data_IF_545199155222
#
_entry.id   IF_545199155222
#
_cell.length_a   1.000
_cell.length_b   1.000
_cell.length_c   1.000
_cell.angle_alpha   90.00
_cell.angle_beta   90.00
_cell.angle_gamma   90.00
#
_symmetry.space_group_name_H-M   'P 1'
#
loop_
_entity.id
_entity.type
_entity.pdbx_description
1 polymer ?
#
# COMPACT_ATOMS: atom_id res chain seq x y z
N UNK A 1 13.37 9.18 2.55
CA UNK A 1 13.10 9.78 1.58
C UNK A 1 13.69 8.85 0.60
N UNK A 2 13.15 8.98 -0.58
CA UNK A 2 13.00 7.71 -1.36
C UNK A 2 14.10 8.45 -3.02
N UNK A 3 15.11 7.73 -3.66
CA UNK A 3 15.74 7.89 -4.76
C UNK A 3 14.89 8.06 -5.61
N UNK A 4 15.02 8.72 -6.99
CA UNK A 4 14.25 8.94 -8.17
C UNK A 4 15.12 7.67 -9.08
N UNK A 5 14.15 6.73 -10.19
CA UNK A 5 15.26 6.01 -10.66
C UNK A 5 15.41 6.73 -11.94
N UNK A 6 15.73 7.56 -12.24
CA UNK A 6 16.02 8.75 -13.27
C UNK A 6 17.71 9.34 -13.12
N UNK A 7 17.33 10.11 -11.80
CA UNK A 7 18.16 10.75 -11.56
C UNK A 7 19.08 10.28 -10.12
N UNK A 8 18.93 9.14 -9.72
CA UNK A 8 19.07 9.02 -8.03
C UNK A 8 19.28 9.73 -6.94
N UNK A 9 18.62 10.76 -6.94
CA UNK A 9 18.37 12.16 -5.95
C UNK A 9 16.83 11.86 -5.11
N UNK A 10 17.38 11.82 -3.73
CA UNK A 10 16.60 11.66 -2.95
C UNK A 10 15.58 13.05 -3.27
N UNK A 11 14.32 12.49 -4.16
CA UNK A 11 13.72 13.36 -3.86
C UNK A 11 12.06 13.43 -3.58
N UNK A 12 11.95 11.81 -2.93
CA UNK A 12 10.39 11.50 -2.64
C UNK A 12 10.39 11.69 -1.09
N UNK A 13 8.81 12.25 -1.03
CA UNK A 13 9.30 11.65 0.77
C UNK A 13 7.92 10.31 1.21
N UNK A 14 8.34 10.24 2.37
CA UNK A 14 7.48 8.62 2.72
C UNK A 14 5.59 9.33 2.17
N UNK A 15 5.26 10.18 2.57
CA UNK A 15 3.94 10.28 2.43
C UNK A 15 3.60 10.46 0.70
N UNK A 16 4.59 11.10 0.05
CA UNK A 16 4.34 11.11 -1.53
C UNK A 16 4.38 9.44 -2.04
N UNK A 17 5.25 8.58 -1.72
CA UNK A 17 5.48 7.49 -1.84
C UNK A 17 3.86 6.82 -1.59
N UNK A 18 3.51 6.87 -0.41
CA UNK A 18 2.42 6.19 0.00
C UNK A 18 1.21 6.38 -0.60
N UNK A 19 0.90 7.90 -1.23
CA UNK A 19 -0.44 8.01 -1.91
C UNK A 19 -0.03 7.61 -3.25
N UNK A 20 1.26 7.57 -4.14
CA UNK A 20 1.90 7.24 -5.26
C UNK A 20 1.10 5.71 -5.72
N UNK A 21 -0.08 5.85 -5.59
CA UNK A 21 -1.14 4.71 -6.13
C UNK A 21 -0.24 4.08 -7.67
N UNK A 22 -0.40 2.76 -7.80
CA UNK A 22 -0.65 1.99 -9.47
C UNK A 22 -0.75 2.45 -10.55
N UNK A 23 -1.95 3.43 -10.66
CA UNK A 23 -2.50 4.47 -11.56
C UNK A 23 -1.73 5.73 -11.83
N UNK A 24 -1.63 6.12 -10.33
CA UNK A 24 -1.00 7.35 -10.86
C UNK A 24 0.67 7.61 -10.99
N UNK A 25 1.01 8.77 -11.75
CA UNK A 25 2.59 8.88 -12.02
C UNK A 25 2.70 9.94 -10.95
N UNK A 26 4.02 10.18 -10.68
CA UNK A 26 4.34 11.74 -9.95
C UNK A 26 5.71 11.90 -10.81
N UNK A 27 6.15 13.27 -10.83
CA UNK A 27 7.08 14.10 -11.62
C UNK A 27 8.41 14.28 -10.55
N UNK A 28 9.65 13.96 -11.06
CA UNK A 28 10.48 14.44 -9.91
C UNK A 28 11.35 15.42 -10.04
N UNK A 29 11.16 16.25 -8.93
CA UNK A 29 11.33 17.91 -8.63
C UNK A 29 13.03 17.95 -8.95
N UNK A 30 13.64 16.85 -9.45
CA UNK A 30 15.00 17.23 -9.47
C UNK A 30 15.28 17.18 -11.01
N UNK A 31 15.12 16.31 -12.05
CA UNK A 31 15.23 15.66 -13.32
C UNK A 31 13.71 16.06 -13.95
N UNK A 32 12.93 16.74 -13.37
CA UNK A 32 11.34 16.53 -14.17
C UNK A 32 10.47 15.33 -15.05
N UNK A 33 11.61 14.72 -15.03
CA UNK A 33 10.83 12.86 -14.96
C UNK A 33 10.11 12.76 -14.30
N UNK A 34 9.13 11.60 -14.87
CA UNK A 34 7.68 10.86 -14.42
C UNK A 34 8.11 9.81 -13.81
N UNK A 35 7.38 9.18 -12.62
CA UNK A 35 8.03 8.21 -11.85
C UNK A 35 6.32 7.04 -11.77
N UNK A 36 6.74 6.23 -11.52
CA UNK A 36 5.31 5.69 -10.95
C UNK A 36 6.04 4.11 -10.14
N UNK A 37 5.17 3.19 -9.90
CA UNK A 37 5.28 2.11 -8.79
C UNK A 37 5.12 0.49 -9.32
N UNK A 38 5.60 -0.37 -9.82
CA UNK A 38 5.39 -1.61 -10.38
C UNK A 38 3.77 -2.00 -9.71
N UNK A 39 2.69 -1.94 -10.68
CA UNK A 39 1.31 -2.24 -10.17
C UNK A 39 1.18 -3.68 -9.63
N UNK A 40 1.91 -5.42 -10.36
CA UNK A 40 1.89 -6.50 -9.58
C UNK A 40 2.17 -6.16 -7.97
N UNK A 41 3.60 -5.23 -7.69
CA UNK A 41 4.23 -5.33 -6.54
C UNK A 41 2.85 -4.56 -5.38
N UNK A 42 2.50 -3.52 -6.04
CA UNK A 42 1.69 -3.08 -5.65
C UNK A 42 0.12 -3.88 -4.65
N UNK A 43 0.28 -4.72 -5.69
CA UNK A 43 -1.34 -5.31 -5.53
C UNK A 43 -1.09 -6.44 -4.53
N UNK A 44 0.15 -6.93 -4.29
CA UNK A 44 0.46 -7.99 -3.27
C UNK A 44 0.90 -7.28 -2.36
N UNK A 45 1.12 -5.70 -1.95
CA UNK A 45 1.33 -5.17 -0.69
C UNK A 45 0.21 -4.48 -0.24
N UNK A 46 -1.41 -4.88 -0.77
CA UNK A 46 -2.23 -5.08 -0.38
C UNK A 46 -3.39 -5.91 0.27
N UNK A 47 -3.01 -7.39 -0.14
CA UNK A 47 -2.90 -8.21 0.35
C UNK A 47 -3.33 -8.13 1.62
N UNK A 48 -2.06 -8.26 2.73
CA UNK A 48 -2.48 -8.20 4.20
C UNK A 48 -4.01 -7.49 4.75
N UNK A 49 -4.38 -6.64 4.11
CA UNK A 49 -5.70 -5.82 4.49
C UNK A 49 -6.48 -6.69 4.04
N UNK A 50 -6.82 -7.58 3.36
CA UNK A 50 -8.05 -8.28 3.09
C UNK A 50 -8.40 -9.22 3.68
N UNK A 51 -6.70 -10.25 4.29
CA UNK A 51 -6.50 -11.63 4.74
C UNK A 51 -6.80 -11.08 5.72
N UNK A 52 -6.46 -10.40 6.78
CA UNK A 52 -6.93 -9.68 8.29
C UNK A 52 -8.08 -9.33 8.50
N UNK A 53 -8.90 -8.24 7.32
CA UNK A 53 -10.12 -7.85 7.23
C UNK A 53 -11.35 -9.31 7.49
N UNK A 54 -10.97 -10.27 6.20
CA UNK A 54 -11.74 -11.51 6.57
C UNK A 54 -11.78 -12.51 7.65
N UNK A 55 -10.04 -12.12 7.92
CA UNK A 55 -9.77 -13.21 9.76
C UNK A 55 -10.26 -12.61 10.81
N UNK A 56 -10.61 -11.40 11.05
CA UNK A 56 -11.09 -10.44 11.57
C UNK A 56 -12.65 -10.10 11.83
N UNK A 57 -13.12 -10.74 10.82
CA UNK A 57 -14.83 -11.09 10.66
C UNK A 57 -15.36 -12.23 10.92
N UNK A 58 -13.97 -13.56 10.79
CA UNK A 58 -14.89 -14.67 10.57
C UNK A 58 -14.39 -14.91 12.76
N UNK A 59 -13.15 -14.85 12.71
CA UNK A 59 -12.92 -14.68 14.10
C UNK A 59 -13.79 -14.26 15.36
N UNK A 60 -14.53 -13.30 15.38
CA UNK A 60 -14.87 -12.57 15.98
C UNK A 60 -16.30 -12.55 15.59
N UNK A 61 -17.02 -12.65 14.55
CA UNK A 61 -18.43 -13.19 13.94
C UNK A 61 -18.65 -14.22 14.86
N UNK A 62 -17.95 -15.81 14.49
CA UNK A 62 -18.27 -16.75 15.08
C UNK A 62 -18.13 -16.85 16.71
N UNK A 63 -17.23 -15.99 17.58
CA UNK A 63 -17.09 -16.00 18.68
C UNK A 63 -18.33 -15.67 19.67
N UNK A 64 -18.79 -14.47 19.08
CA UNK A 64 -19.63 -13.82 19.56
C UNK A 64 -21.28 -14.24 18.92
N UNK A 65 -21.31 -14.63 17.55
CA UNK A 65 -22.10 -15.15 17.15
C UNK A 65 -23.51 -13.68 16.76
N UNK A 66 -22.62 -12.68 16.33
CA UNK A 66 -23.37 -11.36 16.53
C UNK A 66 -22.88 -10.44 14.80
N UNK A 67 -23.72 -9.80 14.24
CA UNK A 67 -22.97 -9.01 13.20
C UNK A 67 -22.43 -8.13 13.64
N UNK A 68 -23.09 -7.50 14.61
CA UNK A 68 -22.49 -6.42 15.27
C UNK A 68 -20.80 -6.55 15.56
N UNK A 69 -20.32 -7.51 16.34
CA UNK A 69 -18.70 -7.99 16.47
C UNK A 69 -18.31 -8.64 15.56
N UNK A 70 -18.44 -9.30 14.63
CA UNK A 70 -18.54 -9.57 13.08
C UNK A 70 -17.58 -8.81 12.46
N UNK A 71 -18.26 -7.45 12.10
CA UNK A 71 -18.32 -6.32 11.63
C UNK A 71 -16.72 -5.20 12.28
N UNK A 72 -17.49 -5.66 13.80
CA UNK A 72 -16.05 -4.50 14.35
C UNK A 72 -14.73 -5.17 14.27
N UNK A 73 -15.04 -6.66 14.54
CA UNK A 73 -13.48 -7.64 14.05
C UNK A 73 -13.05 -7.10 12.90
N UNK A 74 -13.72 -7.38 11.63
CA UNK A 74 -13.43 -6.71 10.10
C UNK A 74 -12.79 -5.27 10.04
N UNK A 75 -13.59 -4.34 10.57
CA UNK A 75 -12.89 -3.05 10.89
C UNK A 75 -11.42 -3.27 11.39
N UNK A 76 -11.53 -3.89 12.59
CA UNK A 76 -9.93 -4.49 13.63
C UNK A 76 -8.92 -5.08 12.64
N UNK A 77 -9.40 -5.47 12.16
CA UNK A 77 -8.59 -6.78 10.69
C UNK A 77 -8.28 -5.65 9.57
N UNK A 78 -8.83 -4.86 9.10
CA UNK A 78 -8.34 -3.82 8.39
C UNK A 78 -7.65 -2.90 8.95
N UNK A 79 -7.77 -2.14 10.12
CA UNK A 79 -6.77 -1.31 10.44
C UNK A 79 -5.56 -1.73 10.78
N UNK A 80 -5.58 -3.00 11.28
CA UNK A 80 -4.24 -3.98 11.40
C UNK A 80 -3.30 -4.28 10.19
N UNK A 81 -4.21 -4.29 9.34
CA UNK A 81 -3.73 -4.74 8.04
C UNK A 81 -2.92 -3.52 7.57
N UNK A 82 -3.55 -2.55 7.74
CA UNK A 82 -3.43 -0.87 6.29
C UNK A 82 -1.79 -0.81 7.19
N UNK A 83 -1.90 -1.16 9.14
CA UNK A 83 -0.27 -0.78 9.74
C UNK A 83 0.45 -1.79 8.92
N UNK A 84 0.14 -3.51 8.71
CA UNK A 84 1.41 -3.31 8.19
C UNK A 84 1.68 -3.31 6.75
N UNK A 85 0.51 -3.42 6.38
CA UNK A 85 0.61 -2.51 4.39
C UNK A 85 1.94 -1.38 4.04
N UNK A 86 1.62 -0.64 5.39
CA UNK A 86 2.72 0.49 5.28
C UNK A 86 4.17 0.15 5.09
N UNK A 87 4.51 -0.70 5.90
CA UNK A 87 6.00 -0.96 5.73
C UNK A 87 5.95 -1.85 4.63
N UNK A 88 5.32 -2.97 4.56
CA UNK A 88 5.56 -3.81 3.45
C UNK A 88 5.98 -3.26 1.84
N UNK A 89 4.66 -2.15 1.75
CA UNK A 89 4.69 -1.29 0.51
C UNK A 89 5.84 -0.52 0.15
N UNK A 90 6.52 -0.11 0.83
CA UNK A 90 7.65 0.58 1.02
C UNK A 90 9.05 -0.30 0.95
N UNK A 91 8.80 -1.46 1.45
CA UNK A 91 9.97 -2.29 0.95
C UNK A 91 9.53 -3.37 -0.41
N UNK A 92 8.74 -3.82 -0.65
CA UNK A 92 8.07 -4.13 -1.76
C UNK A 92 8.38 -3.45 -3.18
N UNK A 93 7.98 -2.36 -2.71
CA UNK A 93 7.25 -1.97 -4.13
C UNK A 93 8.16 -0.55 -4.45
N UNK A 94 9.70 -1.05 -5.24
CA UNK A 94 10.32 0.21 -5.31
C UNK A 94 9.65 1.34 -6.36
N UNK A 95 10.31 2.45 -6.81
CA UNK A 95 9.62 3.54 -7.79
C UNK A 95 10.25 3.06 -8.90
N UNK A 96 9.62 2.88 -9.96
CA UNK A 96 10.03 2.58 -11.20
C UNK A 96 9.68 3.64 -12.61
N UNK A 97 10.31 3.90 -13.56
CA UNK A 97 9.83 4.25 -14.79
C UNK A 97 8.81 3.72 -15.05
N UNK A 98 8.06 4.77 -15.80
CA UNK A 98 6.53 4.37 -16.00
C UNK A 98 6.77 3.85 -17.40
N UNK A 99 5.99 2.42 -17.03
CA UNK A 99 5.61 1.79 -18.36
C UNK A 99 5.11 2.39 -19.30
N UNK A 100 5.41 2.34 -20.75
CA UNK A 100 4.34 2.78 -21.68
C UNK A 100 3.62 1.77 -21.77
N UNK A 101 2.68 2.27 -21.09
CA UNK A 101 1.18 2.33 -21.22
C UNK A 101 0.69 2.55 -23.15
#
# INVERSE_FOLDING_TARGET
MYNCPWCERKTFSFWQKQKLGPTKTMQCTGCKRRVSVHWGRAHLAALPVFVLAIAGLWLVGDTFNSKIFALAGAFCGVVLGMMVTMPLYHYIVPLVKPDKR
#
